data_IF_425733161064
#
_entry.id   IF_425733161064
#
_cell.length_a   1.000
_cell.length_b   1.000
_cell.length_c   1.000
_cell.angle_alpha   90.00
_cell.angle_beta   90.00
_cell.angle_gamma   90.00
#
_symmetry.space_group_name_H-M   'P 1'
#
loop_
_entity.id
_entity.type
_entity.pdbx_description
1 polymer ?
#
# COMPACT_ATOMS: atom_id res chain seq x y z
N UNK A 1 -72.29 35.55 -5.66
CA UNK A 1 -71.08 35.22 -6.32
C UNK A 1 -69.90 34.85 -5.51
N UNK A 2 -69.76 33.60 -5.67
CA UNK A 2 -69.29 32.83 -4.32
C UNK A 2 -67.51 32.44 -5.34
N UNK A 3 -66.64 33.04 -5.08
CA UNK A 3 -65.32 32.68 -5.59
C UNK A 3 -64.78 31.50 -4.74
N UNK A 4 -64.50 30.97 -5.29
CA UNK A 4 -64.00 29.27 -5.06
C UNK A 4 -62.54 29.45 -5.05
N UNK A 5 -61.42 29.89 -4.25
CA UNK A 5 -59.94 29.69 -4.54
C UNK A 5 -59.46 28.24 -4.49
N UNK A 6 -58.45 28.01 -5.10
CA UNK A 6 -57.91 26.60 -5.46
C UNK A 6 -56.90 26.75 -4.32
N UNK A 7 -56.82 25.47 -3.23
CA UNK A 7 -56.10 24.80 -2.17
C UNK A 7 -55.51 24.24 -3.11
N UNK A 8 -53.86 25.24 -3.61
CA UNK A 8 -52.87 24.42 -4.17
C UNK A 8 -52.33 23.74 -2.95
N UNK A 9 -52.25 21.98 -2.45
CA UNK A 9 -51.71 21.08 -1.90
C UNK A 9 -50.43 21.40 -2.32
N UNK A 10 -49.57 21.93 -1.61
CA UNK A 10 -47.94 21.59 -1.70
C UNK A 10 -47.96 20.09 -1.06
N UNK A 11 -47.31 18.93 -1.96
CA UNK A 11 -46.95 17.90 -1.56
C UNK A 11 -45.63 18.53 -1.31
N UNK A 12 -45.20 18.02 0.08
CA UNK A 12 -43.58 18.24 0.21
C UNK A 12 -43.27 16.93 -0.14
N UNK A 13 -42.06 17.06 -0.76
CA UNK A 13 -41.29 15.84 -1.48
C UNK A 13 -41.21 14.69 -0.01
N UNK A 14 -41.66 13.51 -0.07
CA UNK A 14 -41.11 12.40 0.70
C UNK A 14 -39.93 12.70 0.43
N UNK A 15 -38.90 12.94 1.22
CA UNK A 15 -37.12 13.10 1.38
C UNK A 15 -37.20 11.35 1.73
N UNK A 16 -36.91 10.17 0.91
CA UNK A 16 -36.86 8.75 1.20
C UNK A 16 -36.33 9.02 2.31
N UNK A 17 -35.17 8.35 3.76
CA UNK A 17 -34.47 8.07 3.77
C UNK A 17 -33.21 7.65 3.45
N UNK A 18 -32.09 8.61 2.95
CA UNK A 18 -31.01 8.04 2.41
C UNK A 18 -30.38 6.93 3.06
N UNK A 19 -30.49 5.43 1.97
CA UNK A 19 -29.76 4.44 2.72
C UNK A 19 -28.61 4.43 3.65
N UNK A 20 -27.82 5.59 3.24
CA UNK A 20 -26.72 5.89 4.09
C UNK A 20 -27.48 7.57 4.71
N UNK A 21 -27.13 7.60 5.64
CA UNK A 21 -27.40 8.33 7.04
C UNK A 21 -26.37 9.81 6.42
N UNK A 22 -26.85 10.48 5.57
CA UNK A 22 -26.06 11.63 5.35
C UNK A 22 -25.60 12.22 6.79
N UNK A 23 -26.83 12.16 7.51
CA UNK A 23 -26.82 12.89 8.68
C UNK A 23 -25.76 12.47 9.65
N UNK A 24 -25.66 11.26 9.91
CA UNK A 24 -24.79 10.38 11.05
C UNK A 24 -23.24 11.23 10.97
N UNK A 25 -23.11 12.36 11.77
CA UNK A 25 -21.75 13.05 12.00
C UNK A 25 -20.96 11.70 12.41
N UNK A 26 -20.26 11.69 11.26
CA UNK A 26 -18.49 10.95 11.84
C UNK A 26 -17.82 12.26 12.41
N UNK A 27 -17.31 11.29 13.57
CA UNK A 27 -16.88 12.60 14.54
C UNK A 27 -15.66 11.27 14.31
N UNK A 28 -14.29 12.92 14.26
CA UNK A 28 -13.04 12.46 14.33
C UNK A 28 -12.52 11.99 15.79
N UNK A 29 -11.76 10.69 15.54
CA UNK A 29 -11.12 10.00 16.62
C UNK A 29 -10.15 10.92 17.63
N UNK A 30 -10.28 11.58 18.48
CA UNK A 30 -9.16 12.30 19.42
C UNK A 30 -8.56 11.27 20.07
N UNK A 31 -7.08 11.48 19.91
CA UNK A 31 -6.31 11.05 20.49
C UNK A 31 -4.93 11.70 21.34
N UNK A 32 -4.57 11.75 22.33
CA UNK A 32 -3.88 12.55 23.12
C UNK A 32 -2.15 12.26 23.48
N UNK A 33 -2.08 11.11 22.77
CA UNK A 33 -0.85 10.38 22.81
C UNK A 33 -0.14 10.32 21.99
N UNK A 34 -1.39 9.47 20.87
CA UNK A 34 -0.59 9.02 19.53
C UNK A 34 -1.78 8.22 18.89
N UNK A 35 -2.20 8.08 17.66
CA UNK A 35 -2.87 7.69 16.94
C UNK A 35 -1.86 6.62 15.98
N UNK A 36 -2.85 5.24 15.36
CA UNK A 36 -2.47 4.35 15.00
C UNK A 36 -3.66 4.33 13.63
N UNK A 37 -3.49 4.17 12.00
CA UNK A 37 -4.12 4.01 11.36
C UNK A 37 -3.53 3.40 10.25
N UNK A 38 -4.75 2.09 10.01
CA UNK A 38 -4.21 1.37 8.97
C UNK A 38 -5.36 0.90 8.50
N UNK A 39 -5.47 0.01 7.20
CA UNK A 39 -6.71 -0.74 6.67
C UNK A 39 -7.51 -1.88 7.24
N UNK A 40 -6.39 -2.22 8.67
CA UNK A 40 -6.85 -3.28 8.78
C UNK A 40 -6.89 -3.37 10.21
N UNK A 41 -7.71 -3.46 10.99
CA UNK A 41 -8.04 -3.50 12.64
C UNK A 41 -7.07 -4.22 13.36
N UNK A 42 -6.78 -5.11 13.19
CA UNK A 42 -5.83 -5.91 14.18
C UNK A 42 -4.62 -5.14 13.79
N UNK A 43 -3.91 -5.17 12.77
CA UNK A 43 -2.77 -4.57 12.64
C UNK A 43 -2.70 -3.22 13.48
N UNK A 44 -3.99 -2.06 13.19
CA UNK A 44 -3.52 -1.02 14.08
C UNK A 44 -3.70 -1.54 15.28
N UNK A 45 -4.32 -2.27 16.27
CA UNK A 45 -4.22 -2.60 17.34
C UNK A 45 -2.46 -2.83 17.87
N UNK A 46 -2.14 -3.31 16.93
CA UNK A 46 -0.69 -3.69 16.92
C UNK A 46 0.22 -2.98 17.54
N UNK A 47 -0.22 -1.47 16.29
CA UNK A 47 0.61 -0.63 16.52
C UNK A 47 0.46 0.55 17.43
N UNK A 48 -0.74 0.04 18.01
CA UNK A 48 -0.90 1.16 19.17
C UNK A 48 -0.72 0.71 20.20
N UNK A 49 -0.35 -0.86 20.37
CA UNK A 49 0.02 -1.65 21.79
C UNK A 49 1.72 -1.33 21.83
N UNK A 50 2.47 -1.20 20.46
CA UNK A 50 3.52 -0.89 20.54
C UNK A 50 3.97 0.88 21.31
N UNK A 51 3.25 1.31 20.87
CA UNK A 51 2.96 3.19 21.25
C UNK A 51 3.18 2.71 22.77
N UNK A 52 1.69 2.24 23.54
CA UNK A 52 1.62 1.93 24.84
C UNK A 52 2.86 1.21 25.90
N UNK A 53 3.73 0.57 24.98
CA UNK A 53 4.68 0.01 25.41
C UNK A 53 6.15 1.38 25.51
N UNK A 54 5.86 2.41 24.71
CA UNK A 54 6.60 3.38 24.90
C UNK A 54 7.58 3.32 23.49
N UNK A 55 7.22 2.58 22.80
CA UNK A 55 7.92 3.01 21.18
C UNK A 55 7.13 4.11 20.19
N UNK A 56 8.31 4.71 19.27
CA UNK A 56 7.90 5.59 19.08
C UNK A 56 7.08 5.11 17.33
N UNK A 57 6.65 6.01 16.77
CA UNK A 57 5.87 5.95 15.56
C UNK A 57 6.46 4.96 14.63
N UNK A 58 7.54 4.92 14.55
CA UNK A 58 8.40 3.94 13.04
C UNK A 58 8.17 2.57 13.63
N UNK A 59 8.55 2.22 15.26
CA UNK A 59 8.63 0.86 15.63
C UNK A 59 6.88 0.21 15.62
N UNK A 60 6.03 1.45 15.86
CA UNK A 60 4.82 1.09 15.23
C UNK A 60 4.23 0.40 13.83
N UNK A 61 4.92 1.37 13.12
CA UNK A 61 5.24 1.35 11.42
C UNK A 61 5.90 0.14 10.98
N UNK A 62 6.79 -0.36 11.98
CA UNK A 62 7.68 -1.64 11.29
C UNK A 62 6.56 -2.82 11.66
N UNK A 63 5.94 -2.68 13.34
CA UNK A 63 5.33 -3.79 13.56
C UNK A 63 4.08 -3.83 12.69
N UNK A 64 2.89 -3.00 12.25
CA UNK A 64 2.08 -2.70 11.49
C UNK A 64 2.37 -3.25 10.12
N UNK A 65 3.28 -3.07 9.78
CA UNK A 65 4.17 -3.66 8.54
C UNK A 65 3.88 -4.97 8.13
N UNK A 66 4.51 -6.02 9.18
CA UNK A 66 4.65 -7.00 8.97
C UNK A 66 3.50 -7.73 9.48
N UNK A 67 2.88 -6.94 10.01
CA UNK A 67 1.14 -7.69 10.71
C UNK A 67 0.38 -7.28 9.17
N UNK A 68 0.13 -6.75 8.47
CA UNK A 68 -0.45 -6.53 7.51
C UNK A 68 0.16 -7.27 6.83
N UNK A 69 0.86 -7.97 6.31
CA UNK A 69 1.31 -8.83 5.62
C UNK A 69 0.71 -10.28 6.01
N UNK A 70 0.04 -10.70 6.76
CA UNK A 70 -0.35 -11.27 7.46
C UNK A 70 -1.74 -11.23 7.63
N UNK A 71 -2.44 -10.24 7.87
CA UNK A 71 -3.85 -9.79 8.23
C UNK A 71 -4.56 -9.12 6.99
N UNK A 72 -3.59 -8.67 5.41
CA UNK A 72 -4.12 -7.59 4.83
C UNK A 72 -3.52 -8.29 3.59
N UNK A 73 -3.21 -9.98 3.08
CA UNK A 73 -2.94 -10.11 2.28
C UNK A 73 -2.82 -10.13 0.65
N UNK A 74 -4.05 -9.15 0.44
CA UNK A 74 -3.88 -8.42 -0.94
C UNK A 74 -3.30 -7.10 -0.79
N UNK A 75 -2.38 -6.60 0.12
CA UNK A 75 -2.07 -5.24 -0.15
C UNK A 75 -0.88 -5.18 0.48
N UNK A 76 -1.09 -5.92 1.98
CA UNK A 76 0.26 -6.01 2.89
C UNK A 76 1.43 -7.33 1.70
N UNK A 77 2.56 -7.40 2.51
CA UNK A 77 3.75 -7.95 1.95
C UNK A 77 4.64 -8.00 2.36
N UNK A 78 5.13 -8.99 2.33
CA UNK A 78 7.05 -9.21 2.20
C UNK A 78 7.61 -9.10 0.67
N UNK A 79 7.12 -9.67 -0.24
CA UNK A 79 7.14 -9.87 -1.52
C UNK A 79 7.27 -8.71 -2.51
N UNK A 80 6.75 -7.76 -1.87
CA UNK A 80 7.12 -6.25 -2.20
C UNK A 80 7.70 -4.90 -2.01
N UNK A 81 7.26 -4.21 -1.92
CA UNK A 81 7.69 -2.61 -1.48
C UNK A 81 6.87 -2.07 -0.70
N UNK A 82 7.61 -0.82 -1.27
CA UNK A 82 6.44 0.53 -0.70
C UNK A 82 7.65 1.43 -0.43
N UNK A 83 6.97 2.76 0.31
CA UNK A 83 7.43 4.02 0.68
C UNK A 83 6.99 4.52 2.16
N UNK A 84 7.86 5.02 2.38
CA UNK A 84 7.87 5.58 4.03
C UNK A 84 8.17 7.11 4.23
N UNK A 85 7.36 8.07 4.80
CA UNK A 85 7.41 8.67 5.22
C UNK A 85 7.69 9.29 6.66
N UNK A 86 8.70 9.68 7.13
CA UNK A 86 9.32 9.59 8.52
C UNK A 86 9.15 11.55 8.71
N UNK A 87 8.62 11.77 9.68
CA UNK A 87 8.81 13.00 10.45
C UNK A 87 9.46 13.14 11.38
N UNK A 88 10.72 13.82 11.75
CA UNK A 88 11.26 13.94 12.62
C UNK A 88 10.95 15.10 13.69
N UNK A 89 9.85 15.05 14.94
CA UNK A 89 9.84 16.45 15.25
C UNK A 89 10.80 17.27 15.81
N UNK A 90 11.60 16.61 16.71
CA UNK A 90 12.52 17.07 16.79
C UNK A 90 13.33 18.33 16.34
N UNK A 91 13.95 17.68 15.21
CA UNK A 91 15.09 18.01 13.91
C UNK A 91 14.17 18.75 12.96
N UNK A 92 12.99 19.13 12.94
CA UNK A 92 11.85 19.68 11.80
C UNK A 92 12.07 19.32 10.84
N UNK A 93 12.57 18.20 10.45
CA UNK A 93 12.65 17.87 9.69
C UNK A 93 11.77 16.31 8.68
N UNK A 94 12.09 16.01 7.65
CA UNK A 94 11.51 14.71 7.16
C UNK A 94 12.01 14.32 6.58
N UNK A 95 12.32 12.80 6.55
CA UNK A 95 12.95 11.70 5.21
C UNK A 95 11.90 11.19 4.93
N UNK A 96 12.23 10.69 3.31
CA UNK A 96 11.47 9.67 2.62
C UNK A 96 12.47 8.13 2.46
N UNK A 97 11.76 7.00 2.92
CA UNK A 97 12.62 5.77 2.46
C UNK A 97 11.92 5.52 1.72
N UNK A 98 12.41 4.98 0.67
CA UNK A 98 12.20 4.26 -1.12
C UNK A 98 12.78 2.71 -0.91
N UNK A 99 11.67 1.99 -1.00
CA UNK A 99 12.03 -0.01 -0.35
C UNK A 99 11.08 -0.23 -1.96
N UNK A 100 10.31 0.88 -2.83
CA UNK A 100 9.98 0.10 -3.75
C UNK A 100 10.68 -0.99 -4.52
N UNK A 101 10.56 -2.06 -5.03
CA UNK A 101 10.35 -3.07 -5.83
C UNK A 101 11.05 -2.08 -6.90
N UNK A 102 12.92 -3.35 -7.38
CA UNK A 102 13.39 -3.22 -8.53
C UNK A 102 13.21 -4.13 -9.32
N UNK A 103 13.09 -4.08 -10.64
CA UNK A 103 13.64 -4.81 -11.78
C UNK A 103 14.97 -5.70 -11.67
N UNK A 104 14.83 -6.99 -11.89
CA UNK A 104 16.26 -7.53 -12.02
C UNK A 104 17.01 -7.23 -12.79
N UNK A 105 17.82 -7.33 -13.11
CA UNK A 105 19.43 -6.71 -13.46
C UNK A 105 18.85 -7.41 -14.87
N UNK A 106 18.61 -8.34 -15.29
CA UNK A 106 18.72 -9.37 -17.04
C UNK A 106 17.42 -8.84 -17.33
N UNK A 107 16.62 -7.45 -17.13
CA UNK A 107 15.37 -7.34 -17.47
C UNK A 107 15.40 -6.22 -18.68
N UNK A 108 15.34 -7.14 -20.13
CA UNK A 108 15.18 -6.11 -21.20
C UNK A 108 13.86 -5.31 -21.03
N UNK A 109 14.55 -4.08 -21.82
CA UNK A 109 13.60 -3.11 -21.81
C UNK A 109 12.21 -3.45 -22.76
N UNK A 110 11.89 -4.45 -23.43
CA UNK A 110 11.09 -4.83 -24.06
C UNK A 110 10.50 -5.97 -23.89
N UNK A 111 10.34 -6.64 -22.78
CA UNK A 111 10.63 -7.80 -21.87
C UNK A 111 9.03 -8.15 -22.15
N UNK A 112 7.85 -6.88 -21.82
CA UNK A 112 6.62 -6.96 -21.81
C UNK A 112 5.46 -7.29 -23.57
N UNK A 113 6.72 -7.14 -24.49
CA UNK A 113 6.14 -6.89 -25.73
C UNK A 113 6.22 -8.11 -26.51
N UNK A 114 5.25 -8.29 -27.16
CA UNK A 114 5.87 -9.52 -28.49
C UNK A 114 6.60 -9.05 -29.53
N UNK A 115 6.93 -9.86 -30.87
CA UNK A 115 8.08 -9.76 -32.11
C UNK A 115 7.03 -8.61 -32.45
N UNK A 116 5.89 -8.02 -32.89
CA UNK A 116 5.16 -6.78 -33.42
C UNK A 116 5.75 -5.57 -32.31
N UNK A 117 6.44 -5.86 -31.51
CA UNK A 117 6.13 -4.41 -30.27
C UNK A 117 5.10 -3.93 -29.96
N UNK A 118 4.13 -4.75 -29.83
CA UNK A 118 2.67 -4.63 -28.90
C UNK A 118 3.13 -5.48 -27.79
N UNK A 119 2.22 -4.30 -26.37
CA UNK A 119 2.01 -4.79 -25.28
C UNK A 119 1.78 -6.19 -25.04
N UNK A 120 1.84 -6.88 -24.76
CA UNK A 120 1.38 -8.42 -23.77
C UNK A 120 0.81 -8.18 -22.11
N UNK A 121 -0.10 -7.64 -21.75
CA UNK A 121 -0.74 -6.94 -20.89
C UNK A 121 -0.37 -8.70 -19.65
N UNK A 122 -0.69 -9.86 -20.92
CA UNK A 122 -0.47 -10.99 -19.25
C UNK A 122 0.70 -11.28 -19.03
N UNK A 123 2.24 -11.09 -19.87
CA UNK A 123 3.61 -10.95 -19.60
C UNK A 123 3.56 -9.92 -18.01
N UNK A 124 2.98 -8.50 -18.20
CA UNK A 124 2.89 -7.82 -17.30
C UNK A 124 2.14 -8.01 -16.01
N UNK A 125 0.95 -8.71 -15.66
CA UNK A 125 0.44 -9.19 -14.49
C UNK A 125 0.52 -10.53 -14.33
N UNK A 126 0.19 -11.42 -15.07
CA UNK A 126 0.57 -12.68 -14.47
C UNK A 126 1.28 -13.66 -14.85
N UNK A 127 2.51 -13.15 -15.36
CA UNK A 127 4.30 -13.99 -15.29
C UNK A 127 5.10 -13.71 -14.29
N UNK A 128 5.80 -14.42 -14.33
CA UNK A 128 7.07 -14.41 -13.66
C UNK A 128 7.80 -13.02 -14.03
N UNK A 129 7.70 -12.71 -14.94
CA UNK A 129 8.24 -11.41 -15.91
C UNK A 129 7.88 -10.39 -15.35
N UNK A 130 6.93 -10.01 -14.56
CA UNK A 130 6.75 -8.67 -13.65
C UNK A 130 6.46 -9.10 -12.37
N UNK A 131 7.62 -9.79 -11.67
CA UNK A 131 7.39 -9.57 -10.42
C UNK A 131 8.94 -8.85 -10.19
N UNK A 132 9.10 -8.53 -9.62
CA UNK A 132 10.33 -7.00 -9.41
C UNK A 132 11.02 -7.63 -7.58
N UNK A 133 12.01 -7.30 -7.81
CA UNK A 133 13.17 -7.66 -6.56
C UNK A 133 12.49 -6.62 -5.21
N UNK A 134 11.79 -7.76 -4.04
CA UNK A 134 11.42 -6.95 -3.58
C UNK A 134 12.44 -6.00 -2.17
N UNK A 135 10.79 -5.29 -1.72
CA UNK A 135 11.70 -4.01 -0.83
C UNK A 135 11.45 -4.26 0.18
N UNK A 136 10.60 -4.49 0.80
CA UNK A 136 9.65 -4.42 2.11
C UNK A 136 10.74 -4.99 3.22
N UNK A 137 11.06 -5.82 3.26
CA UNK A 137 11.59 -6.50 4.52
C UNK A 137 12.78 -5.54 4.85
N UNK A 138 13.97 -4.85 3.95
CA UNK A 138 14.97 -4.49 3.64
C UNK A 138 14.65 -2.54 4.04
N UNK A 139 13.54 -1.98 3.68
CA UNK A 139 12.82 -0.80 4.20
C UNK A 139 12.73 -0.99 5.45
N UNK A 140 11.79 -1.99 6.01
CA UNK A 140 11.16 -1.68 7.16
C UNK A 140 12.38 -1.93 8.26
N UNK A 141 13.62 -2.48 7.95
CA UNK A 141 14.57 -2.92 8.66
C UNK A 141 15.50 -1.50 8.58
N UNK A 142 15.49 -1.07 7.34
CA UNK A 142 16.30 0.05 7.74
C UNK A 142 15.74 1.39 8.73
N UNK A 143 14.49 1.46 7.97
CA UNK A 143 13.46 2.47 9.08
C UNK A 143 13.94 2.39 10.66
N UNK A 144 13.35 0.81 11.30
CA UNK A 144 13.51 1.06 12.67
C UNK A 144 15.28 0.84 12.85
N UNK A 145 15.92 0.59 11.83
CA UNK A 145 17.05 0.88 12.63
C UNK A 145 18.01 2.04 12.84
N UNK A 146 17.47 3.02 11.88
CA UNK A 146 17.51 4.43 12.04
C UNK A 146 17.02 5.70 12.81
N UNK A 147 15.88 4.87 12.76
CA UNK A 147 14.35 5.74 13.34
C UNK A 147 13.90 5.09 13.99
N UNK A 148 14.43 3.98 14.48
CA UNK A 148 13.18 3.72 15.66
C UNK A 148 13.55 3.81 17.21
N UNK A 149 12.90 3.60 17.93
CA UNK A 149 13.35 3.76 19.24
C UNK A 149 14.24 3.58 20.29
N UNK A 150 14.27 2.13 19.66
CA UNK A 150 15.71 1.86 20.15
C UNK A 150 15.23 0.39 21.54
N UNK A 151 13.96 0.69 22.10
CA UNK A 151 13.41 0.04 22.81
C UNK A 151 12.91 -1.27 22.41
N UNK A 152 12.84 -1.69 21.21
CA UNK A 152 12.64 -3.10 20.62
C UNK A 152 13.38 -3.31 19.39
N UNK A 153 13.73 -4.48 19.95
CA UNK A 153 14.29 -5.53 18.95
C UNK A 153 13.40 -5.58 17.35
N UNK A 154 14.09 -6.13 16.25
CA UNK A 154 13.07 -7.07 15.41
C UNK A 154 11.81 -7.98 15.97
N UNK A 155 12.91 -8.85 16.47
CA UNK A 155 11.88 -9.93 16.97
C UNK A 155 10.81 -9.86 17.71
N UNK A 156 10.92 -8.45 18.67
CA UNK A 156 9.52 -8.40 19.64
C UNK A 156 8.63 -7.60 18.24
N UNK A 157 8.47 -7.02 17.85
CA UNK A 157 7.72 -6.20 16.09
C UNK A 157 7.15 -7.27 15.72
N UNK A 158 7.58 -7.99 15.46
CA UNK A 158 7.11 -8.77 14.39
C UNK A 158 6.98 -10.15 15.14
N UNK A 159 6.92 -10.30 16.50
CA UNK A 159 5.91 -11.78 17.27
C UNK A 159 4.49 -11.39 16.75
N UNK A 160 3.76 -10.60 16.87
CA UNK A 160 2.92 -10.36 16.91
C UNK A 160 1.82 -10.84 15.51
N UNK A 161 2.62 -10.53 14.57
CA UNK A 161 2.65 -10.74 13.35
C UNK A 161 3.08 -12.68 12.65
N UNK A 162 3.71 -13.56 13.52
CA UNK A 162 4.32 -14.69 13.98
C UNK A 162 2.82 -15.10 14.34
N UNK A 163 2.78 -14.72 15.79
CA UNK A 163 1.51 -15.34 16.49
C UNK A 163 0.25 -15.29 15.42
N UNK A 164 -0.32 -14.51 14.71
CA UNK A 164 -1.16 -14.48 13.83
C UNK A 164 -1.45 -15.28 12.31
N UNK A 165 -0.17 -15.26 11.96
CA UNK A 165 0.18 -16.23 10.79
C UNK A 165 -0.08 -17.69 11.13
N UNK A 166 0.39 -18.23 12.44
CA UNK A 166 0.31 -19.23 13.26
C UNK A 166 -1.30 -19.84 13.08
N UNK A 167 -1.73 -19.14 14.37
CA UNK A 167 -3.00 -19.17 14.82
C UNK A 167 -3.53 -19.01 13.59
N UNK A 168 -3.84 -18.53 12.54
CA UNK A 168 -4.66 -18.32 11.54
C UNK A 168 -5.52 -16.59 11.70
N UNK A 169 -5.93 -16.11 10.80
CA UNK A 169 -6.95 -14.85 11.08
C UNK A 169 -8.07 -15.46 10.67
N UNK A 170 -9.48 -14.45 11.08
CA UNK A 170 -10.47 -14.66 10.90
C UNK A 170 -10.85 -14.33 9.17
N UNK A 171 -11.31 -14.54 7.91
CA UNK A 171 -11.33 -14.14 6.46
C UNK A 171 -12.72 -13.50 6.83
N UNK A 172 -12.81 -11.86 6.86
CA UNK A 172 -13.14 -11.07 6.77
C UNK A 172 -14.22 -10.85 5.27
N UNK A 173 -15.16 -10.05 5.13
CA UNK A 173 -15.70 -9.40 4.23
C UNK A 173 -14.82 -9.34 3.11
N UNK A 174 -13.99 -8.52 3.10
CA UNK A 174 -13.04 -8.17 2.50
C UNK A 174 -12.02 -9.09 1.86
N UNK A 175 -11.66 -9.74 2.61
CA UNK A 175 -10.80 -10.65 2.41
C UNK A 175 -11.14 -11.74 1.53
N UNK A 176 -12.62 -12.31 2.03
CA UNK A 176 -13.28 -13.18 0.83
C UNK A 176 -14.00 -12.92 0.02
N UNK A 177 -14.47 -11.52 -0.59
CA UNK A 177 -14.31 -10.72 -1.65
C UNK A 177 -13.47 -10.77 -2.82
N UNK A 178 -12.26 -10.52 -2.33
CA UNK A 178 -10.64 -10.39 -2.62
C UNK A 178 -10.18 -11.74 -3.67
N UNK A 179 -10.48 -12.95 -2.98
CA UNK A 179 -10.22 -14.17 -2.71
C UNK A 179 -11.02 -14.52 -3.53
N UNK A 180 -12.10 -14.20 -3.63
CA UNK A 180 -13.92 -14.84 -5.04
C UNK A 180 -13.06 -14.05 -6.34
N UNK A 181 -12.49 -12.96 -6.58
CA UNK A 181 -12.55 -12.28 -7.42
C UNK A 181 -11.39 -12.54 -8.39
N UNK A 182 -10.64 -13.56 -7.12
CA UNK A 182 -8.55 -13.83 -8.26
C UNK A 182 -8.89 -15.21 -8.42
N UNK A 183 -9.65 -16.18 -7.70
CA UNK A 183 -9.85 -17.42 -7.91
C UNK A 183 -9.72 -17.87 -8.75
N UNK A 184 -9.55 -17.55 -10.19
CA UNK A 184 -9.19 -18.31 -11.29
C UNK A 184 -7.65 -17.85 -11.24
N UNK A 185 -7.43 -16.87 -11.13
CA UNK A 185 -5.98 -16.30 -11.23
C UNK A 185 -5.34 -17.43 -10.22
N UNK A 186 -5.79 -17.73 -8.93
CA UNK A 186 -5.23 -18.04 -7.46
C UNK A 186 -4.75 -19.54 -8.53
N UNK A 187 -5.69 -20.03 -8.67
CA UNK A 187 -5.62 -21.68 -9.00
C UNK A 187 -5.07 -21.96 -10.51
N UNK A 188 -3.98 -20.87 -10.99
CA UNK A 188 -3.15 -21.20 -12.04
C UNK A 188 -1.95 -21.42 -11.16
N UNK A 189 -1.82 -21.39 -9.85
CA UNK A 189 -0.45 -21.10 -9.33
C UNK A 189 -0.45 -22.16 -7.86
N UNK A 190 -0.32 -23.38 -7.96
CA UNK A 190 -0.53 -24.37 -7.13
C UNK A 190 -0.27 -23.81 -5.58
N UNK A 191 0.57 -23.19 -5.45
CA UNK A 191 1.64 -22.52 -4.06
C UNK A 191 0.53 -21.60 -3.20
N UNK A 192 -0.20 -20.93 -4.22
CA UNK A 192 -1.08 -19.83 -3.50
C UNK A 192 -2.57 -20.25 -3.84
N UNK A 193 -3.11 -21.27 -4.40
CA UNK A 193 -4.20 -21.73 -4.31
C UNK A 193 -4.53 -22.32 -2.45
N UNK A 194 -3.00 -23.11 -2.50
CA UNK A 194 -2.92 -24.19 -0.99
C UNK A 194 -3.15 -22.89 -0.13
N UNK A 195 -2.72 -21.78 0.14
CA UNK A 195 -3.07 -21.19 1.03
C UNK A 195 -4.32 -20.52 0.75
N UNK A 196 -4.61 -19.83 -0.13
CA UNK A 196 -5.99 -19.08 -0.24
C UNK A 196 -6.83 -19.71 -0.61
N UNK A 197 -7.30 -20.87 -1.14
CA UNK A 197 -8.65 -21.10 -0.96
C UNK A 197 -8.70 -22.93 -0.32
N UNK A 198 -9.97 -23.29 -0.45
CA UNK A 198 -10.65 -24.65 0.47
C UNK A 198 -9.62 -25.52 -0.43
N UNK A 199 -9.62 -26.88 -0.14
CA UNK A 199 -9.43 -28.12 -0.58
C UNK A 199 -9.90 -27.97 -2.11
N UNK A 200 -11.62 -28.12 -1.98
CA UNK A 200 -12.18 -27.82 -3.30
C UNK A 200 -11.73 -27.39 -4.11
N UNK A 201 -10.81 -26.10 -3.89
CA UNK A 201 -10.95 -24.93 -5.16
C UNK A 201 -11.57 -23.99 -4.63
N UNK A 202 -12.64 -23.95 -3.95
CA UNK A 202 -13.54 -22.81 -3.87
C UNK A 202 -12.89 -21.48 -3.07
N UNK A 203 -13.09 -20.42 -2.78
CA UNK A 203 -12.67 -19.01 -2.25
C UNK A 203 -13.40 -19.37 -0.51
N UNK A 204 -12.98 -18.56 0.40
CA UNK A 204 -13.02 -19.05 1.60
C UNK A 204 -13.92 -17.95 1.94
N UNK A 205 -15.19 -18.53 2.77
CA UNK A 205 -15.94 -17.72 3.07
C UNK A 205 -15.92 -16.91 4.79
N UNK A 206 -16.59 -15.91 5.09
CA UNK A 206 -16.52 -15.05 5.96
C UNK A 206 -16.52 -16.38 7.63
N UNK A 207 -15.49 -15.96 8.27
CA UNK A 207 -15.46 -16.82 9.41
C UNK A 207 -14.49 -18.08 9.29
N UNK A 208 -14.22 -18.29 8.18
CA UNK A 208 -13.32 -18.99 8.21
C UNK A 208 -12.00 -18.74 8.27
N UNK A 209 -10.67 -19.50 8.90
CA UNK A 209 -9.66 -19.55 9.20
C UNK A 209 -8.32 -19.78 8.07
N UNK A 210 -7.99 -18.42 7.93
CA UNK A 210 -6.95 -18.55 6.95
C UNK A 210 -5.34 -18.47 8.14
N UNK A 211 -4.73 -19.50 8.02
CA UNK A 211 -3.34 -20.18 8.52
C UNK A 211 -2.30 -20.07 7.76
N UNK A 212 -1.33 -19.26 7.99
CA UNK A 212 0.16 -19.06 6.94
C UNK A 212 1.40 -19.16 7.66
N UNK A 213 1.61 -20.89 8.17
CA UNK A 213 2.82 -21.15 8.75
C UNK A 213 4.02 -21.21 8.57
N UNK A 214 4.12 -21.05 6.76
CA UNK A 214 5.34 -20.86 6.04
C UNK A 214 5.63 -19.16 5.91
N UNK A 215 4.54 -18.23 6.05
CA UNK A 215 5.25 -17.19 6.28
C UNK A 215 5.32 -16.97 7.68
N UNK A 216 4.81 -17.58 8.51
CA UNK A 216 5.00 -17.10 10.28
C UNK A 216 6.54 -17.11 10.18
N UNK A 217 6.87 -18.47 9.80
CA UNK A 217 8.40 -19.26 9.28
C UNK A 217 9.43 -18.28 9.02
N UNK A 218 8.75 -17.55 8.13
CA UNK A 218 9.81 -16.58 7.23
C UNK A 218 10.05 -15.13 7.95
N UNK A 219 8.67 -14.54 8.77
CA UNK A 219 8.71 -13.18 9.36
C UNK A 219 9.48 -13.94 10.54
N UNK A 220 9.33 -15.12 11.41
CA UNK A 220 10.28 -15.37 12.98
C UNK A 220 11.77 -15.74 12.42
N UNK A 221 12.40 -15.84 11.07
CA UNK A 221 13.97 -15.95 10.67
C UNK A 221 14.24 -14.59 10.55
N UNK A 222 13.31 -13.34 9.83
CA UNK A 222 13.52 -11.71 9.73
C UNK A 222 13.55 -11.57 11.35
N UNK A 223 12.99 -11.38 12.17
CA UNK A 223 12.45 -11.24 13.41
C UNK A 223 14.42 -11.59 14.22
N UNK A 224 14.41 -12.89 14.16
CA UNK A 224 15.75 -13.55 14.81
C UNK A 224 17.16 -13.31 14.34
N UNK A 225 17.15 -13.46 13.26
CA UNK A 225 18.79 -13.10 12.10
C UNK A 225 18.73 -11.64 11.52
N UNK A 226 17.51 -11.06 11.07
CA UNK A 226 17.63 -9.63 10.46
C UNK A 226 17.20 -10.14 8.94
N UNK A 227 16.87 -8.93 8.28
CA UNK A 227 16.56 -9.00 6.83
C UNK A 227 17.16 -9.85 5.90
N UNK A 228 19.02 -9.91 6.71
CA UNK A 228 19.94 -10.90 5.83
C UNK A 228 19.39 -12.34 5.49
N UNK A 229 18.22 -12.61 5.79
CA UNK A 229 17.83 -14.04 5.73
C UNK A 229 16.61 -14.35 4.59
N UNK A 230 16.18 -12.87 4.74
CA UNK A 230 15.34 -12.62 3.32
C UNK A 230 16.03 -12.56 1.88
N UNK A 231 17.48 -12.00 2.02
CA UNK A 231 17.46 -11.82 0.61
C UNK A 231 18.89 -12.30 0.68
N UNK A 232 19.01 -13.28 1.38
CA UNK A 232 20.29 -14.71 1.24
C UNK A 232 20.27 -15.88 1.56
N UNK A 233 20.63 -16.77 0.91
CA UNK A 233 20.36 -18.30 1.76
C UNK A 233 18.77 -19.07 1.54
N UNK A 234 18.82 -19.55 2.16
CA UNK A 234 17.32 -20.84 1.65
C UNK A 234 15.72 -19.68 1.26
N UNK A 235 15.98 -18.56 2.03
CA UNK A 235 14.58 -17.77 1.61
C UNK A 235 14.35 -17.69 0.25
N UNK A 236 15.71 -16.77 -0.08
CA UNK A 236 15.92 -15.71 -1.25
C UNK A 236 16.41 -17.21 -2.68
N UNK A 237 16.72 -18.65 -2.18
CA UNK A 237 16.65 -19.62 -3.28
C UNK A 237 15.36 -19.90 -3.65
N UNK A 238 14.38 -20.16 -2.66
CA UNK A 238 12.65 -20.21 -2.83
C UNK A 238 12.14 -19.01 -3.60
N UNK A 239 12.47 -17.85 -3.46
CA UNK A 239 12.36 -16.73 -4.26
C UNK A 239 12.54 -16.89 -5.80
N UNK A 240 13.82 -17.18 -5.83
CA UNK A 240 14.24 -17.36 -7.03
C UNK A 240 14.07 -17.87 -7.82
N UNK A 241 13.61 -19.00 -7.33
CA UNK A 241 12.99 -20.61 -7.69
C UNK A 241 11.85 -20.29 -8.61
N UNK A 242 11.01 -20.05 -7.42
CA UNK A 242 9.05 -19.61 -7.66
C UNK A 242 9.26 -18.62 -8.61
N UNK A 243 10.28 -17.70 -8.95
CA UNK A 243 9.94 -16.45 -9.86
C UNK A 243 10.45 -17.00 -11.15
N UNK A 244 11.62 -17.90 -11.04
CA UNK A 244 12.06 -18.81 -12.82
C UNK A 244 11.27 -19.34 -13.11
N UNK A 245 10.36 -20.41 -12.19
CA UNK A 245 9.62 -21.42 -12.75
C UNK A 245 7.98 -20.83 -13.38
N UNK A 246 7.62 -19.54 -12.80
CA UNK A 246 7.06 -18.52 -13.21
C UNK A 246 7.43 -18.00 -14.65
N UNK A 247 8.85 -18.06 -15.27
CA UNK A 247 8.99 -17.26 -16.18
C UNK A 247 9.62 -16.34 -16.29
N UNK A 248 10.15 -15.96 -14.71
CA UNK A 248 11.12 -14.81 -14.71
C UNK A 248 12.30 -14.96 -14.53
N UNK A 249 12.94 -13.42 -14.66
CA UNK A 249 14.34 -13.47 -14.65
C UNK A 249 15.31 -13.36 -13.49
N UNK A 250 14.44 -12.98 -12.71
CA UNK A 250 15.02 -12.99 -10.97
C UNK A 250 16.45 -13.83 -10.71
N UNK A 251 17.75 -13.50 -10.28
CA UNK A 251 18.67 -13.88 -9.44
C UNK A 251 19.00 -14.06 -8.29
N UNK A 252 19.62 -14.71 -7.42
CA UNK A 252 19.95 -14.56 -6.04
C UNK A 252 21.19 -13.20 -5.88
N UNK A 253 21.66 -12.75 -6.85
CA UNK A 253 21.94 -11.72 -6.72
C UNK A 253 21.39 -10.24 -7.02
N UNK A 254 20.38 -10.38 -7.87
CA UNK A 254 19.28 -9.28 -7.26
C UNK A 254 19.02 -9.20 -5.92
N UNK A 255 18.33 -10.49 -5.33
CA UNK A 255 18.30 -10.11 -4.01
C UNK A 255 18.84 -9.31 -3.05
N UNK A 256 20.63 -10.28 -3.43
CA UNK A 256 21.58 -9.65 -2.44
C UNK A 256 22.21 -8.33 -2.07
N UNK A 257 22.01 -7.68 -3.68
CA UNK A 257 22.25 -6.22 -4.31
C UNK A 257 21.25 -5.55 -3.73
N UNK A 258 19.61 -5.76 -3.59
CA UNK A 258 19.26 -4.97 -3.29
C UNK A 258 19.12 -3.97 -2.21
N UNK A 259 18.69 -2.68 -2.39
CA UNK A 259 18.91 -1.96 -0.79
C UNK A 259 17.73 -0.73 -0.60
N UNK A 260 17.38 -0.80 0.17
CA UNK A 260 16.11 0.96 0.39
C UNK A 260 17.31 1.64 0.52
N UNK A 261 16.51 2.97 0.20
CA UNK A 261 17.62 3.99 0.31
C UNK A 261 16.42 5.09 0.61
N UNK A 262 17.53 6.13 1.29
CA UNK A 262 16.75 7.70 2.18
C UNK A 262 16.84 8.02 0.82
N UNK A 263 15.91 9.01 0.42
CA UNK A 263 15.97 10.47 0.03
C UNK A 263 15.26 11.17 0.20
N UNK A 264 15.57 12.48 0.22
CA UNK A 264 15.04 14.07 0.41
C UNK A 264 13.63 13.90 0.12
N UNK A 265 12.77 14.22 0.76
CA UNK A 265 10.94 14.51 0.31
C UNK A 265 10.83 15.49 -0.50
N UNK A 266 10.30 15.60 -0.92
CA UNK A 266 9.50 16.56 -1.76
C UNK A 266 8.70 17.41 -1.42
N UNK A 267 9.00 18.84 -1.29
CA UNK A 267 8.29 20.08 -0.58
C UNK A 267 7.55 20.94 -1.45
N UNK A 268 5.86 21.17 -1.10
CA UNK A 268 5.23 22.29 -1.59
C UNK A 268 4.36 22.89 -0.40
N UNK A 269 3.66 24.03 -1.50
CA UNK A 269 2.87 24.36 -0.61
C UNK A 269 1.22 24.58 -1.23
N UNK A 270 0.61 24.66 -0.60
CA UNK A 270 -1.06 24.96 -0.87
C UNK A 270 -1.96 25.65 0.06
N UNK A 271 -2.38 26.68 -0.21
CA UNK A 271 -2.85 27.90 0.80
C UNK A 271 -2.65 28.03 1.99
N UNK A 272 -0.99 28.32 2.14
CA UNK A 272 -0.44 28.68 3.48
C UNK A 272 -0.09 26.87 4.23
N UNK A 273 -0.06 26.03 3.62
CA UNK A 273 -0.12 25.23 4.38
C UNK A 273 1.13 23.59 3.54
N UNK A 274 2.08 23.57 4.19
CA UNK A 274 3.48 22.75 3.80
C UNK A 274 3.21 21.39 4.11
N UNK A 275 3.31 20.81 2.31
CA UNK A 275 2.93 19.44 1.42
C UNK A 275 4.42 18.89 1.93
N UNK A 276 4.78 17.92 2.36
CA UNK A 276 5.47 17.18 2.50
C UNK A 276 5.46 15.76 1.77
N UNK A 277 6.00 15.14 0.96
CA UNK A 277 5.36 14.09 -0.36
C UNK A 277 6.92 13.41 -0.72
N UNK A 278 6.42 11.82 -1.01
CA UNK A 278 7.29 10.91 -1.61
C UNK A 278 7.96 11.38 -3.03
N UNK A 279 9.24 11.60 -3.15
CA UNK A 279 9.54 11.71 -4.53
C UNK A 279 9.74 10.58 -5.32
N UNK A 280 10.63 10.94 -7.03
CA UNK A 280 10.38 9.95 -7.73
C UNK A 280 11.37 8.79 -6.69
N UNK A 281 11.04 7.56 -7.36
CA UNK A 281 10.14 6.97 -8.18
C UNK A 281 8.74 7.14 -8.12
N UNK A 282 8.94 7.15 -6.87
CA UNK A 282 6.99 7.80 -6.97
C UNK A 282 6.30 8.97 -7.43
N UNK A 283 5.54 8.69 -8.21
CA UNK A 283 4.83 9.93 -8.95
C UNK A 283 4.20 10.55 -8.49
N UNK A 284 3.51 10.24 -6.92
CA UNK A 284 2.62 10.47 -6.43
C UNK A 284 2.65 11.81 -5.40
N UNK A 285 4.11 11.99 -5.00
CA UNK A 285 3.73 13.62 -4.70
C UNK A 285 4.09 14.43 -5.23
N UNK A 286 4.52 14.61 -6.38
CA UNK A 286 4.56 15.89 -7.80
C UNK A 286 2.87 15.63 -8.17
N UNK A 287 2.81 14.52 -8.78
CA UNK A 287 1.53 14.66 -8.73
C UNK A 287 0.34 15.95 -7.61
N UNK A 288 0.38 15.62 -6.28
CA UNK A 288 -0.33 15.95 -5.58
C UNK A 288 0.36 17.57 -5.19
N UNK A 289 1.34 17.56 -5.27
CA UNK A 289 2.14 19.52 -5.17
C UNK A 289 1.19 19.80 -6.37
N UNK A 290 1.64 19.45 -7.77
CA UNK A 290 1.16 20.30 -9.06
C UNK A 290 -0.33 20.35 -8.81
N UNK A 291 -1.27 19.24 -9.03
CA UNK A 291 -2.54 19.28 -8.81
C UNK A 291 -3.18 20.42 -8.04
N UNK A 292 -2.31 20.43 -6.06
CA UNK A 292 -2.73 21.77 -5.50
C UNK A 292 -2.23 22.98 -5.94
N UNK A 293 -1.16 22.77 -6.62
CA UNK A 293 -0.98 24.18 -6.94
C UNK A 293 -1.98 24.87 -8.14
N UNK A 294 -2.29 23.98 -9.32
CA UNK A 294 -3.44 24.17 -10.21
C UNK A 294 -4.69 24.62 -9.89
N UNK A 295 -4.99 23.70 -8.33
CA UNK A 295 -6.29 24.22 -7.59
C UNK A 295 -6.26 25.30 -6.78
N UNK A 296 -5.26 25.88 -6.39
CA UNK A 296 -4.78 27.04 -5.97
C UNK A 296 -5.86 28.07 -6.04
N UNK A 297 -5.46 28.22 -7.25
CA UNK A 297 -6.39 29.83 -8.38
C UNK A 297 -8.05 29.21 -8.50
N UNK A 298 -8.46 28.04 -7.93
CA UNK A 298 -9.47 27.90 -8.09
C UNK A 298 -10.81 27.94 -6.86
N UNK A 299 -12.02 28.51 -6.97
CA UNK A 299 -12.99 28.58 -5.22
C UNK A 299 -12.92 27.52 -5.52
N UNK A 300 -12.28 25.89 -5.33
CA UNK A 300 -12.53 24.76 -5.14
C UNK A 300 -13.48 24.70 -4.42
N UNK A 301 -13.80 25.03 -2.72
CA UNK A 301 -15.39 24.96 -1.96
C UNK A 301 -16.30 25.33 -2.02
N UNK A 302 -16.26 26.51 -2.97
CA UNK A 302 -17.55 27.32 -3.19
C UNK A 302 -18.45 26.33 -4.38
N UNK A 303 -17.92 25.70 -4.97
CA UNK A 303 -18.09 24.71 -6.06
C UNK A 303 -18.86 23.43 -5.24
N UNK A 304 -18.88 23.13 -4.40
CA UNK A 304 -19.63 22.11 -3.59
C UNK A 304 -18.97 20.60 -3.76
N UNK A 305 -18.57 19.86 -2.82
CA UNK A 305 -18.28 18.71 -3.01
C UNK A 305 -18.76 17.80 -3.95
N UNK A 306 -18.06 17.09 -4.86
CA UNK A 306 -18.29 16.18 -6.37
C UNK A 306 -19.83 16.57 -6.89
N UNK A 307 -19.52 17.78 -6.79
CA UNK A 307 -20.79 18.58 -8.24
C UNK A 307 -19.90 18.51 -9.38
N UNK A 308 -20.50 18.73 -10.23
CA UNK A 308 -19.92 18.48 -11.92
C UNK A 308 -18.90 19.58 -12.24
N UNK A 309 -19.52 20.69 -11.81
CA UNK A 309 -18.13 21.59 -11.87
C UNK A 309 -16.59 20.84 -10.97
N UNK A 310 -17.03 20.99 -9.73
CA UNK A 310 -16.11 20.33 -9.05
C UNK A 310 -14.44 19.35 -9.91
N UNK A 311 -16.00 17.84 -9.98
CA UNK A 311 -15.45 17.15 -10.75
C UNK A 311 -14.68 17.65 -12.10
N UNK A 312 -15.26 18.42 -12.69
CA UNK A 312 -14.71 18.70 -14.02
C UNK A 312 -13.49 19.52 -14.01
N UNK A 313 -13.40 20.67 -12.45
CA UNK A 313 -12.52 20.70 -12.39
C UNK A 313 -10.88 19.92 -12.18
N UNK A 314 -11.47 18.96 -11.25
CA UNK A 314 -10.29 17.95 -11.34
C UNK A 314 -9.80 17.12 -12.04
N UNK A 315 -10.68 16.94 -13.25
CA UNK A 315 -10.09 15.89 -13.89
C UNK A 315 -8.90 16.99 -14.98
N UNK A 316 -9.56 17.95 -15.22
CA UNK A 316 -8.46 18.80 -16.25
C UNK A 316 -6.95 18.96 -15.47
N UNK A 317 -7.14 19.33 -14.77
CA UNK A 317 -5.94 19.20 -13.31
C UNK A 317 -5.33 18.11 -13.30
N UNK A 318 -6.18 16.94 -13.62
CA UNK A 318 -5.19 15.53 -13.54
C UNK A 318 -4.78 15.42 -14.92
N UNK A 319 -5.29 15.78 -15.89
CA UNK A 319 -4.89 15.68 -17.54
C UNK A 319 -3.49 16.72 -17.37
N UNK A 320 -3.53 17.83 -16.83
CA UNK A 320 -1.83 18.14 -16.53
C UNK A 320 -0.86 17.19 -16.22
N UNK A 321 -1.10 17.04 -14.80
CA UNK A 321 -0.46 16.27 -13.79
C UNK A 321 0.09 15.00 -14.67
N UNK A 322 -1.25 13.76 -15.18
CA UNK A 322 -0.30 12.73 -16.26
C UNK A 322 0.29 12.97 -17.59
N UNK A 323 0.21 14.38 -18.14
CA UNK A 323 0.62 15.14 -19.31
C UNK A 323 2.21 14.80 -18.87
N UNK A 324 2.53 15.55 -17.41
CA UNK A 324 3.67 15.91 -17.20
C UNK A 324 4.70 14.52 -16.76
N UNK A 325 3.81 13.81 -16.12
CA UNK A 325 4.26 12.42 -15.66
C UNK A 325 4.65 11.53 -16.76
N UNK A 326 3.84 11.94 -17.63
CA UNK A 326 4.24 10.51 -18.75
C UNK A 326 5.22 11.19 -19.77
N UNK A 327 5.81 12.24 -19.39
CA UNK A 327 6.89 13.01 -20.30
C UNK A 327 8.05 13.03 -19.32
N UNK A 328 8.40 13.58 -17.93
CA UNK A 328 9.19 13.99 -17.33
C UNK A 328 9.70 12.58 -16.27
N UNK A 329 8.87 12.02 -15.63
CA UNK A 329 8.89 10.98 -14.52
C UNK A 329 9.41 9.54 -14.99
N UNK A 330 9.92 8.95 -14.23
CA UNK A 330 11.49 7.86 -14.54
C UNK A 330 11.62 7.49 -12.63
N UNK A 331 12.39 6.65 -12.64
CA UNK A 331 13.41 6.16 -11.68
C UNK A 331 14.57 7.20 -11.74
N UNK A 332 14.71 8.27 -10.99
CA UNK A 332 15.84 8.90 -10.97
C UNK A 332 16.97 8.20 -10.48
N UNK A 333 17.33 6.70 -10.18
CA UNK A 333 18.54 5.79 -10.27
C UNK A 333 19.02 5.60 -11.88
N UNK A 334 17.93 5.65 -12.65
CA UNK A 334 18.49 5.11 -14.05
C UNK A 334 18.04 6.07 -15.00
N UNK A 335 16.98 7.41 -15.30
CA UNK A 335 17.17 8.21 -15.52
C UNK A 335 17.17 10.15 -15.31
N UNK A 336 17.52 11.00 -15.92
CA UNK A 336 17.11 12.24 -15.36
C UNK A 336 15.21 12.22 -14.86
N UNK A 337 15.37 12.68 -13.90
CA UNK A 337 14.04 13.41 -13.79
C UNK A 337 14.28 14.67 -13.41
N UNK A 338 13.53 15.48 -13.89
CA UNK A 338 13.71 17.43 -13.54
C UNK A 338 12.90 17.59 -12.06
#
# INVERSE_FOLDING_TARGET
LCLFAPFASRAEPLLAPAIISQGARVLPVLASHGMVVAQEGTAAKIGVDILRRGGNAVDAAVAVGFALAVTLPRAGNLGGGGFMLVHLAKEKTAVAIDYREAAPADTPRDVFLNEAGEAVAAKSRDAGLAVGVPGTVAGLSLALRNYGSGKFSLAELVAPAVALARSGIAVEDDLADSVSHAQARLKRWPASARIFLRADGTPPGRGDRLVQSDLASVIEAIGRDGARVFYEGPVAEKIVASVRAAGGRMTQDDLKSYRAVERAPLHGLYRGHEIVAMPPPSSGGVHIIELLNVLEGFPVAAQGANSAANIHLMAEAMKLAYADRAEYLGDPDQVPVP
#
